data_IF_646102239043
#
_entry.id   IF_646102239043
#
_cell.length_a   1.000
_cell.length_b   1.000
_cell.length_c   1.000
_cell.angle_alpha   90.00
_cell.angle_beta   90.00
_cell.angle_gamma   90.00
#
_symmetry.space_group_name_H-M   'P 1'
#
loop_
_entity.id
_entity.type
_entity.pdbx_description
1 polymer ?
#
# COMPACT_ATOMS: atom_id res chain seq x y z
N UNK A 1 -3.96 10.91 -13.63
CA UNK A 1 -4.12 10.65 -14.71
C UNK A 1 -5.67 10.81 -15.09
N UNK A 2 -6.11 11.03 -15.98
CA UNK A 2 -7.97 10.94 -15.94
C UNK A 2 -8.67 10.07 -15.04
N UNK A 3 -9.51 10.20 -14.35
CA UNK A 3 -10.05 8.77 -13.47
C UNK A 3 -10.47 7.74 -14.68
N UNK A 4 -10.82 8.11 -16.01
CA UNK A 4 -10.90 7.17 -17.28
C UNK A 4 -9.60 6.22 -17.47
N UNK A 5 -8.33 6.88 -17.65
CA UNK A 5 -7.45 6.34 -17.69
C UNK A 5 -6.96 5.31 -16.83
N UNK A 6 -7.07 5.87 -15.63
CA UNK A 6 -6.66 5.47 -14.01
C UNK A 6 -7.71 3.94 -14.60
N UNK A 7 -9.13 4.09 -14.96
CA UNK A 7 -10.01 2.72 -14.74
C UNK A 7 -9.00 1.65 -15.51
N UNK A 8 -9.17 1.82 -16.89
CA UNK A 8 -8.37 1.25 -17.97
C UNK A 8 -7.14 0.65 -17.22
N UNK A 9 -6.47 1.72 -17.39
CA UNK A 9 -4.93 0.70 -16.35
C UNK A 9 -5.12 0.03 -14.95
N UNK A 10 -6.57 0.19 -14.53
CA UNK A 10 -6.81 -0.87 -12.92
C UNK A 10 -7.12 -2.30 -13.80
N UNK A 11 -8.27 -2.11 -15.02
CA UNK A 11 -8.69 -2.85 -15.60
C UNK A 11 -7.54 -4.26 -16.41
N UNK A 12 -6.31 -3.53 -17.27
CA UNK A 12 -5.91 -3.94 -18.04
C UNK A 12 -4.82 -4.99 -16.59
N UNK A 13 -4.81 -4.01 -15.80
CA UNK A 13 -3.30 -4.55 -14.83
C UNK A 13 -4.23 -5.97 -14.16
N UNK A 14 -5.56 -6.14 -13.76
CA UNK A 14 -6.06 -7.16 -13.12
C UNK A 14 -6.69 -8.72 -14.57
N UNK A 15 -6.54 -7.69 -15.16
CA UNK A 15 -6.41 -9.18 -16.72
C UNK A 15 -5.10 -10.02 -16.69
N UNK A 16 -4.35 -8.84 -16.64
CA UNK A 16 -2.37 -9.59 -16.86
C UNK A 16 -2.62 -10.49 -15.25
N UNK A 17 -2.90 -9.92 -14.51
CA UNK A 17 -2.95 -10.88 -13.17
C UNK A 17 -3.58 -11.95 -12.89
N UNK A 18 -4.50 -11.88 -13.72
CA UNK A 18 -5.49 -12.91 -13.97
C UNK A 18 -5.02 -14.14 -14.68
N UNK A 19 -4.58 -14.07 -15.73
CA UNK A 19 -3.79 -14.14 -17.03
C UNK A 19 -2.56 -15.12 -16.25
N UNK A 20 -1.87 -14.48 -15.27
CA UNK A 20 -0.58 -14.42 -14.93
C UNK A 20 -0.96 -15.97 -13.81
N UNK A 21 -2.11 -15.67 -13.17
CA UNK A 21 -2.57 -16.69 -12.04
C UNK A 21 -2.93 -17.72 -12.61
N UNK A 22 -3.42 -17.98 -13.84
CA UNK A 22 -3.97 -19.38 -14.28
C UNK A 22 -2.47 -20.13 -15.22
N UNK A 23 -1.42 -19.43 -15.54
CA UNK A 23 0.08 -19.71 -15.21
C UNK A 23 0.79 -20.04 -14.21
N UNK A 24 0.45 -19.46 -13.48
CA UNK A 24 1.03 -19.84 -11.81
C UNK A 24 0.53 -21.41 -11.12
N UNK A 25 -0.22 -21.01 -11.08
CA UNK A 25 -1.12 -22.77 -10.34
C UNK A 25 -0.81 -23.48 -11.67
N UNK A 26 -0.81 -23.52 -12.67
CA UNK A 26 -0.10 -24.44 -14.05
C UNK A 26 1.86 -24.95 -13.23
N UNK A 27 2.36 -24.37 -12.13
CA UNK A 27 3.46 -24.53 -11.39
C UNK A 27 4.65 -23.57 -12.30
N UNK A 28 3.99 -22.81 -12.98
CA UNK A 28 4.97 -21.99 -13.63
C UNK A 28 5.47 -20.86 -12.64
N UNK A 29 6.64 -21.11 -11.82
CA UNK A 29 7.60 -20.21 -11.17
C UNK A 29 7.88 -19.20 -11.67
N UNK A 30 7.98 -18.45 -13.17
CA UNK A 30 8.14 -16.85 -13.57
C UNK A 30 7.22 -16.14 -13.73
N UNK A 31 5.61 -17.01 -14.24
CA UNK A 31 4.08 -16.53 -13.90
C UNK A 31 4.21 -16.06 -12.29
N UNK A 32 4.18 -17.04 -11.94
CA UNK A 32 4.49 -16.69 -9.93
C UNK A 32 4.76 -15.57 -9.44
N UNK A 33 5.90 -15.08 -10.13
CA UNK A 33 6.60 -13.87 -9.94
C UNK A 33 6.39 -12.56 -10.27
N UNK A 34 5.53 -13.01 -11.78
CA UNK A 34 5.04 -11.71 -12.65
C UNK A 34 3.73 -11.65 -11.35
N UNK A 35 3.26 -12.68 -11.42
CA UNK A 35 1.47 -12.32 -10.26
C UNK A 35 2.53 -11.15 -9.18
N UNK A 36 3.46 -11.75 -8.24
CA UNK A 36 3.95 -10.68 -7.38
C UNK A 36 4.28 -9.66 -7.63
N UNK A 37 4.96 -8.98 -8.91
CA UNK A 37 5.24 -7.90 -9.28
C UNK A 37 4.03 -7.31 -9.18
N UNK A 38 2.98 -7.85 -10.03
CA UNK A 38 1.52 -7.17 -10.62
C UNK A 38 0.78 -6.52 -9.67
N UNK A 39 0.05 -7.21 -8.61
CA UNK A 39 -0.32 -6.74 -7.41
C UNK A 39 0.24 -5.60 -6.69
N UNK A 40 1.61 -5.49 -6.43
CA UNK A 40 2.36 -4.15 -5.98
C UNK A 40 1.80 -3.00 -7.47
N UNK A 41 1.94 -3.35 -8.74
CA UNK A 41 1.68 -2.07 -9.39
C UNK A 41 0.03 -2.44 -9.33
N UNK A 42 -1.09 -2.87 -8.64
CA UNK A 42 -2.16 -3.26 -9.12
C UNK A 42 -2.15 -2.27 -7.97
N UNK A 43 -1.80 -2.14 -6.95
CA UNK A 43 -2.11 -1.44 -5.26
C UNK A 43 -1.67 0.24 -5.55
N UNK A 44 -0.84 -0.18 -6.45
CA UNK A 44 -0.30 1.68 -6.62
C UNK A 44 -1.41 2.56 -7.77
N UNK A 45 -1.85 1.87 -8.43
CA UNK A 45 -2.62 2.07 -9.67
C UNK A 45 -4.39 2.01 -8.58
N UNK A 46 -4.51 1.42 -7.66
CA UNK A 46 -5.74 1.29 -7.04
C UNK A 46 -5.47 2.53 -5.74
N UNK A 47 -4.54 2.67 -5.59
CA UNK A 47 -4.42 4.13 -4.54
C UNK A 47 -4.56 5.54 -5.21
N UNK A 48 -4.10 5.68 -6.85
CA UNK A 48 -4.06 6.43 -7.51
C UNK A 48 -5.86 6.75 -7.66
N UNK A 49 -6.62 5.58 -8.15
CA UNK A 49 -8.13 5.29 -8.39
C UNK A 49 -8.87 5.88 -7.07
N UNK A 50 -8.62 5.46 -6.05
CA UNK A 50 -9.39 6.08 -4.88
C UNK A 50 -9.34 7.49 -4.52
N UNK A 51 -8.00 8.21 -5.38
CA UNK A 51 -7.78 9.42 -5.02
C UNK A 51 -8.39 10.52 -6.16
N UNK A 52 -8.09 9.56 -7.27
CA UNK A 52 -9.17 10.52 -8.43
C UNK A 52 -10.79 10.27 -8.06
N UNK A 53 -11.18 8.77 -8.19
CA UNK A 53 -12.53 9.12 -7.89
C UNK A 53 -13.02 9.94 -6.76
N UNK A 54 -12.56 10.20 -5.87
CA UNK A 54 -13.07 11.22 -4.41
C UNK A 54 -13.02 12.58 -5.16
N UNK A 55 -11.52 13.01 -6.02
CA UNK A 55 -11.94 14.59 -6.61
C UNK A 55 -12.95 14.51 -7.65
N UNK A 56 -13.17 13.77 -8.68
CA UNK A 56 -14.51 14.01 -9.16
C UNK A 56 -15.42 13.91 -8.98
N UNK A 57 -15.93 12.96 -7.89
CA UNK A 57 -17.09 12.73 -7.13
C UNK A 57 -17.51 14.59 -6.40
N UNK A 58 -15.96 14.83 -5.82
CA UNK A 58 -16.65 16.09 -5.71
C UNK A 58 -16.72 17.41 -6.53
N UNK A 59 -15.85 17.25 -7.82
CA UNK A 59 -16.08 17.66 -8.54
C UNK A 59 -18.00 18.13 -9.06
N UNK A 60 -18.78 16.78 -9.43
CA UNK A 60 -19.79 16.56 -9.70
C UNK A 60 -20.87 16.56 -8.28
N UNK A 61 -20.30 17.27 -7.21
CA UNK A 61 -21.21 17.61 -6.15
C UNK A 61 -21.54 19.06 -6.48
N UNK A 62 -23.25 19.55 -7.23
CA UNK A 62 -23.85 20.55 -6.86
C UNK A 62 -23.56 20.99 -5.61
N UNK A 63 -22.74 22.34 -5.32
CA UNK A 63 -23.07 23.07 -3.90
C UNK A 63 -24.50 22.64 -3.38
N UNK A 64 -24.78 21.80 -2.81
CA UNK A 64 -25.95 22.57 -1.47
C UNK A 64 -25.92 23.45 -0.80
N UNK A 65 -26.86 24.32 -1.19
CA UNK A 65 -26.41 25.70 -0.21
C UNK A 65 -27.61 25.05 1.09
N UNK A 66 -26.70 24.62 2.23
CA UNK A 66 -27.57 25.03 3.56
C UNK A 66 -27.08 25.68 4.06
N UNK A 67 -27.20 26.82 4.21
CA UNK A 67 -26.72 28.22 5.02
C UNK A 67 -26.32 28.25 6.69
N UNK A 68 -25.37 29.30 7.01
CA UNK A 68 -24.70 29.23 8.00
C UNK A 68 -26.04 29.83 8.99
N UNK A 69 -25.66 28.77 10.26
CA UNK A 69 -25.99 29.30 12.14
C UNK A 69 -24.73 29.83 12.29
N UNK A 70 -24.86 30.56 13.05
CA UNK A 70 -23.29 31.18 14.10
C UNK A 70 -23.44 30.57 15.21
N UNK A 71 -22.19 30.27 15.75
CA UNK A 71 -21.17 30.37 16.73
C UNK A 71 -22.32 30.50 18.07
N UNK A 72 -22.18 29.57 19.11
CA UNK A 72 -21.64 29.19 20.25
C UNK A 72 -21.85 30.02 21.47
N UNK A 73 -21.68 29.64 22.92
CA UNK A 73 -20.88 29.55 23.34
C UNK A 73 -21.23 28.27 24.77
N UNK A 74 -19.96 27.36 25.34
CA UNK A 74 -20.06 27.30 26.49
C UNK A 74 -20.28 26.56 27.66
N UNK A 75 -19.96 25.38 27.95
CA UNK A 75 -19.27 25.05 29.37
C UNK A 75 -18.09 23.99 29.09
N UNK A 76 -16.62 24.87 29.87
CA UNK A 76 -15.72 24.53 30.57
C UNK A 76 -15.65 23.75 32.09
N UNK A 77 -15.21 22.94 31.96
CA UNK A 77 -13.92 22.31 32.87
C UNK A 77 -13.15 21.08 32.65
N UNK A 78 -11.49 21.79 32.34
CA UNK A 78 -10.54 21.54 33.51
C UNK A 78 -9.70 20.30 33.28
N UNK A 79 -8.78 20.41 32.73
CA UNK A 79 -7.90 19.52 32.19
C UNK A 79 -6.64 19.26 34.33
N UNK A 80 -5.70 18.87 34.04
CA UNK A 80 -4.84 17.81 33.51
C UNK A 80 -4.78 16.47 34.71
N UNK A 81 -3.85 15.49 34.01
CA UNK A 81 -3.04 14.89 35.06
C UNK A 81 -3.44 13.63 35.43
N UNK A 82 -2.69 12.71 34.70
CA UNK A 82 -1.43 11.82 35.52
C UNK A 82 -0.62 11.65 34.54
N UNK A 83 0.49 11.63 34.62
CA UNK A 83 2.21 10.98 34.50
C UNK A 83 1.98 9.61 35.30
N UNK A 84 2.38 8.55 34.79
CA UNK A 84 3.33 7.46 35.11
C UNK A 84 3.90 6.91 33.97
N UNK A 85 5.80 7.48 34.49
CA UNK A 85 7.11 6.70 33.77
C UNK A 85 6.78 5.67 33.70
N UNK A 86 7.93 5.09 33.14
CA UNK A 86 8.82 4.02 33.29
C UNK A 86 8.66 2.58 33.42
N UNK A 87 8.50 1.64 32.33
CA UNK A 87 9.50 0.39 32.61
C UNK A 87 10.32 0.42 30.96
N UNK A 88 11.56 0.62 30.80
CA UNK A 88 11.73 0.01 29.86
C UNK A 88 12.68 -1.35 30.43
N UNK A 89 12.31 -2.16 29.40
CA UNK A 89 13.03 -3.01 29.05
C UNK A 89 13.54 -3.17 27.29
N UNK A 90 14.92 -3.82 26.81
CA UNK A 90 15.85 -2.78 25.51
C UNK A 90 14.95 -3.95 24.50
N UNK A 91 15.62 -3.46 23.52
CA UNK A 91 15.56 -5.03 22.10
C UNK A 91 15.79 -6.14 22.30
N UNK A 92 15.94 -7.15 22.88
CA UNK A 92 16.50 -8.23 22.31
C UNK A 92 17.19 -8.28 20.92
N UNK A 93 18.69 -7.48 20.73
CA UNK A 93 19.48 -8.63 19.91
C UNK A 93 19.05 -9.84 19.58
N UNK A 94 19.05 -10.48 18.62
CA UNK A 94 19.19 -11.83 18.51
C UNK A 94 19.90 -10.93 16.99
N UNK A 95 21.17 -11.22 16.70
CA UNK A 95 21.81 -11.10 15.33
C UNK A 95 22.09 -12.41 15.13
N UNK A 96 21.68 -12.98 14.19
CA UNK A 96 22.48 -14.14 13.15
C UNK A 96 23.57 -13.94 12.56
N UNK A 97 24.60 -14.31 13.42
CA UNK A 97 25.87 -14.17 13.17
C UNK A 97 26.37 -14.51 11.45
N UNK A 98 27.56 -13.55 11.46
CA UNK A 98 28.13 -13.60 10.11
C UNK A 98 29.04 -15.23 9.89
N UNK A 99 28.38 -15.57 8.69
CA UNK A 99 29.32 -16.69 7.87
C UNK A 99 29.19 -16.39 6.43
N UNK A 100 30.55 -15.20 5.96
CA UNK A 100 30.90 -15.91 4.79
C UNK A 100 32.50 -15.92 5.30
N UNK A 101 33.16 -16.23 3.97
CA UNK A 101 32.86 -16.74 2.86
C UNK A 101 33.58 -18.71 2.90
N UNK A 102 32.77 -18.78 1.38
CA UNK A 102 33.46 -20.37 0.86
C UNK A 102 33.90 -20.06 -0.50
N UNK A 103 35.08 -19.33 -0.78
CA UNK A 103 35.85 -19.58 -2.48
C UNK A 103 36.19 -21.02 -2.75
N UNK A 104 35.57 -21.72 -3.67
CA UNK A 104 36.23 -22.70 -4.15
C UNK A 104 35.88 -22.61 -5.73
N UNK A 105 36.60 -22.68 -6.50
CA UNK A 105 37.29 -22.47 -7.92
C UNK A 105 36.25 -23.67 -8.26
N UNK A 106 36.99 -23.07 -9.74
CA UNK A 106 36.87 -23.36 -10.92
C UNK A 106 36.14 -24.84 -11.74
N UNK A 107 35.35 -24.92 -12.59
CA UNK A 107 35.59 -25.62 -13.63
C UNK A 107 35.06 -25.00 -14.65
N UNK A 108 36.44 -24.54 -15.43
CA UNK A 108 36.34 -24.50 -17.33
C UNK A 108 35.73 -26.12 -17.82
N UNK A 109 35.13 -26.03 -18.44
CA UNK A 109 35.32 -27.35 -19.50
C UNK A 109 34.48 -26.93 -20.51
N UNK A 110 35.01 -26.63 -21.57
CA UNK A 110 35.22 -27.43 -22.66
C UNK A 110 34.55 -27.23 -24.63
#
# INVERSE_FOLDING_TARGET
MALKDTVKHLTEALHQVTHDLSKADNGNRAASQRVRTGTIKLEKIAKLYRKESVKEGKKASPKKKAGAKKKAPAKKTAAPKRKVAAKKKAPAKKAPAKKKPAKKAAKKRR
#
